data_IF_829638980513
#
_entry.id   IF_829638980513
#
_cell.length_a   1.000
_cell.length_b   1.000
_cell.length_c   1.000
_cell.angle_alpha   90.00
_cell.angle_beta   90.00
_cell.angle_gamma   90.00
#
_symmetry.space_group_name_H-M   'P 1'
#
loop_
_entity.id
_entity.type
_entity.pdbx_description
1 polymer ?
#
# COMPACT_ATOMS: atom_id res chain seq x y z
N UNK A 1 12.19 8.68 -16.27
CA UNK A 1 10.73 8.21 -16.24
C UNK A 1 10.38 8.12 -14.61
N UNK A 2 9.59 8.58 -14.24
CA UNK A 2 8.98 8.51 -13.12
C UNK A 2 7.64 7.50 -12.75
N UNK A 3 7.67 6.34 -11.75
CA UNK A 3 6.79 5.77 -11.23
C UNK A 3 5.34 6.32 -11.80
N UNK A 4 4.91 7.36 -11.95
CA UNK A 4 3.72 7.88 -12.33
C UNK A 4 3.54 7.72 -13.46
N UNK A 5 4.93 7.76 -14.83
CA UNK A 5 4.84 7.88 -16.21
C UNK A 5 4.63 6.41 -16.58
N UNK A 6 5.62 5.43 -15.67
CA UNK A 6 4.92 4.22 -15.46
C UNK A 6 3.87 3.74 -16.16
N UNK A 7 3.01 4.29 -14.69
CA UNK A 7 1.87 3.52 -14.30
C UNK A 7 0.77 4.06 -15.76
N UNK A 8 1.60 5.15 -15.82
CA UNK A 8 0.18 5.84 -17.04
C UNK A 8 0.34 5.23 -18.64
N UNK A 9 1.24 4.60 -18.59
CA UNK A 9 2.06 3.61 -19.83
C UNK A 9 0.99 2.52 -19.68
N UNK A 10 1.12 2.25 -18.37
CA UNK A 10 0.99 0.87 -18.01
C UNK A 10 -0.68 0.98 -17.72
N UNK A 11 -1.81 1.64 -17.60
CA UNK A 11 -2.92 2.09 -18.08
C UNK A 11 -3.21 1.97 -19.40
N UNK A 12 -2.53 2.77 -20.38
CA UNK A 12 -2.96 2.89 -21.92
C UNK A 12 -3.03 1.85 -22.47
N UNK A 13 -1.92 0.73 -21.73
CA UNK A 13 -1.73 -0.60 -22.49
C UNK A 13 -3.13 -1.51 -22.20
N UNK A 14 -3.92 -0.73 -20.82
CA UNK A 14 -5.27 -1.74 -20.53
C UNK A 14 -6.25 -1.08 -21.57
N UNK A 15 -6.14 -0.39 -22.43
CA UNK A 15 -6.86 -0.04 -23.56
C UNK A 15 -8.25 0.96 -22.86
N UNK A 16 -8.46 1.22 -21.66
CA UNK A 16 -9.84 1.73 -20.78
C UNK A 16 -10.76 2.78 -21.74
N UNK A 17 -11.25 2.45 -22.42
CA UNK A 17 -11.99 3.40 -23.07
C UNK A 17 -13.14 4.03 -22.41
N UNK A 18 -13.93 5.39 -22.32
CA UNK A 18 -14.82 5.89 -21.66
C UNK A 18 -16.15 5.28 -22.51
N UNK A 19 -17.12 4.48 -22.18
CA UNK A 19 -17.98 4.06 -22.51
C UNK A 19 -18.96 4.67 -23.42
N UNK A 20 -19.04 5.72 -23.37
CA UNK A 20 -20.15 6.89 -23.45
C UNK A 20 -19.82 8.09 -23.80
N UNK A 21 -19.04 8.68 -24.72
CA UNK A 21 -18.27 9.51 -25.07
C UNK A 21 -16.76 9.64 -26.55
N UNK A 22 -16.81 11.19 -26.74
CA UNK A 22 -15.25 10.87 -27.76
C UNK A 22 -14.09 10.23 -26.80
N UNK A 23 -13.42 9.50 -27.34
CA UNK A 23 -12.30 8.93 -26.62
C UNK A 23 -11.21 9.95 -26.01
N UNK A 24 -11.43 10.00 -24.73
CA UNK A 24 -10.17 10.67 -23.99
C UNK A 24 -9.18 9.92 -23.43
N UNK A 25 -7.84 10.75 -23.96
CA UNK A 25 -7.13 9.95 -22.98
C UNK A 25 -7.10 10.24 -21.57
N UNK A 26 -7.58 9.65 -20.50
CA UNK A 26 -7.36 9.90 -19.13
C UNK A 26 -5.92 9.35 -18.37
N UNK A 27 -5.10 8.94 -18.84
CA UNK A 27 -3.91 7.48 -18.38
C UNK A 27 -3.16 8.85 -17.69
N UNK A 28 -2.57 9.95 -18.15
CA UNK A 28 -1.88 10.92 -17.17
C UNK A 28 -3.02 11.28 -16.19
N UNK A 29 -4.17 11.89 -16.21
CA UNK A 29 -4.78 12.26 -14.76
C UNK A 29 -5.14 11.15 -14.12
N UNK A 30 -5.22 9.45 -13.98
CA UNK A 30 -5.78 8.68 -13.60
C UNK A 30 -4.25 8.18 -12.81
N UNK A 31 -3.65 8.25 -13.46
CA UNK A 31 -2.13 8.04 -12.83
C UNK A 31 -1.71 8.85 -11.97
N UNK A 32 -2.21 10.21 -11.92
CA UNK A 32 -1.49 10.76 -11.06
C UNK A 32 -2.97 11.04 -10.00
N UNK A 33 -4.08 10.50 -10.23
CA UNK A 33 -5.04 10.58 -9.11
C UNK A 33 -4.93 9.51 -8.19
N UNK A 34 -4.00 7.92 -8.98
CA UNK A 34 -4.05 6.67 -8.08
C UNK A 34 -3.03 7.16 -7.26
N UNK A 35 -1.62 7.82 -8.11
CA UNK A 35 -0.77 8.35 -7.36
C UNK A 35 -1.34 9.16 -5.58
N UNK A 36 -1.39 9.70 -5.98
CA UNK A 36 -1.90 10.42 -4.90
C UNK A 36 -3.16 10.21 -3.69
N UNK A 37 -3.79 9.19 -4.35
CA UNK A 37 -4.66 8.40 -3.35
C UNK A 37 -3.21 7.46 -2.47
N UNK A 38 -2.01 7.49 -2.83
CA UNK A 38 -1.25 6.57 -2.04
C UNK A 38 -0.98 4.94 -2.76
N UNK A 39 -1.80 5.17 -3.99
CA UNK A 39 -1.54 3.54 -4.79
C UNK A 39 -0.20 3.89 -5.76
N UNK A 40 0.68 2.97 -4.93
CA UNK A 40 1.92 2.59 -5.83
C UNK A 40 2.25 1.04 -6.39
N UNK A 41 3.13 1.46 -7.71
CA UNK A 41 3.78 0.00 -8.05
C UNK A 41 3.77 -0.65 -7.25
N UNK A 42 3.55 -1.97 -7.20
CA UNK A 42 3.69 -3.13 -5.99
C UNK A 42 5.16 -3.23 -5.90
N UNK A 43 5.12 -3.36 -4.90
CA UNK A 43 6.92 -3.58 -4.36
C UNK A 43 7.12 -4.78 -3.47
N UNK A 44 7.63 -6.09 -3.26
CA UNK A 44 8.30 -6.53 -2.08
C UNK A 44 8.98 -5.96 -0.89
N UNK A 45 8.24 -6.94 0.08
CA UNK A 45 9.39 -6.29 0.96
C UNK A 45 9.82 -7.62 2.02
N UNK A 46 10.70 -7.77 2.29
CA UNK A 46 11.49 -9.14 2.67
C UNK A 46 12.08 -8.96 4.18
N UNK A 47 12.28 -8.02 5.09
CA UNK A 47 12.73 -7.31 6.75
C UNK A 47 11.83 -7.02 7.23
N UNK A 48 12.09 -6.88 8.53
CA UNK A 48 11.47 -5.83 9.52
C UNK A 48 11.75 -4.51 9.60
N UNK A 49 13.27 -4.06 9.34
CA UNK A 49 13.10 -2.60 8.98
C UNK A 49 12.63 -2.37 7.57
N UNK A 50 12.32 -2.76 6.26
CA UNK A 50 11.53 -2.02 6.20
C UNK A 50 10.22 -2.64 5.80
N UNK A 51 9.73 -2.66 6.88
CA UNK A 51 8.18 -2.64 7.61
C UNK A 51 8.13 -1.42 8.52
N UNK A 52 9.78 -0.89 9.26
CA UNK A 52 9.28 0.23 10.14
C UNK A 52 9.68 1.22 9.23
N UNK A 53 10.11 1.11 8.06
CA UNK A 53 10.06 2.27 7.22
C UNK A 53 8.71 2.65 6.52
N UNK A 54 7.68 1.60 6.63
CA UNK A 54 6.24 2.12 5.64
C UNK A 54 5.66 3.41 6.62
N UNK A 55 5.04 4.11 5.89
CA UNK A 55 4.18 5.10 6.63
C UNK A 55 3.00 4.59 6.73
N UNK A 56 2.73 5.14 8.05
CA UNK A 56 1.39 5.01 8.48
C UNK A 56 0.34 4.74 7.42
N UNK A 57 -0.96 4.22 7.52
CA UNK A 57 -1.83 4.07 6.77
C UNK A 57 -1.50 2.76 5.41
N UNK A 58 -0.18 2.41 5.56
CA UNK A 58 0.34 1.46 4.42
C UNK A 58 -0.35 0.14 4.82
N UNK A 59 -1.05 -0.61 3.62
CA UNK A 59 -1.26 -1.27 3.19
C UNK A 59 -0.48 -3.08 2.81
N UNK A 60 -0.76 -3.79 3.21
CA UNK A 60 0.63 -4.69 2.89
C UNK A 60 -0.19 -6.16 2.91
N UNK A 61 0.32 -7.02 1.77
CA UNK A 61 -0.86 -8.34 1.55
C UNK A 61 0.92 -8.87 1.71
N UNK A 62 0.36 -10.12 2.46
CA UNK A 62 1.11 -11.29 2.71
C UNK A 62 1.37 -12.36 1.74
N UNK A 63 2.52 -13.19 1.82
CA UNK A 63 2.52 -14.26 1.17
C UNK A 63 1.45 -15.40 1.61
N UNK A 64 0.62 -15.53 2.66
CA UNK A 64 -0.56 -16.23 3.07
C UNK A 64 -1.73 -15.48 2.35
N UNK A 65 -1.86 -14.43 2.07
CA UNK A 65 -2.82 -13.93 0.96
C UNK A 65 -3.73 -13.17 1.89
N UNK A 66 -3.13 -12.74 3.63
CA UNK A 66 -3.87 -12.31 3.78
C UNK A 66 -3.82 -10.46 3.62
N UNK A 67 -4.04 -9.16 4.47
CA UNK A 67 -4.25 -8.04 4.49
C UNK A 67 -3.37 -7.58 5.57
N UNK A 68 -2.61 -6.38 5.77
CA UNK A 68 -2.50 -5.83 6.91
C UNK A 68 -2.36 -4.16 6.87
N UNK A 69 -2.48 -3.49 7.88
CA UNK A 69 -2.72 -1.87 7.84
C UNK A 69 -1.70 -1.43 8.70
N UNK A 70 -0.10 -0.70 8.66
CA UNK A 70 0.27 0.04 9.49
C UNK A 70 -0.61 1.46 10.54
N UNK A 71 -0.41 1.04 11.67
CA UNK A 71 -1.21 2.08 12.37
C UNK A 71 -0.73 3.27 12.94
N UNK A 72 -1.15 3.87 13.48
CA UNK A 72 -0.22 5.71 14.17
C UNK A 72 0.13 4.60 15.43
N UNK A 73 0.75 4.99 16.63
CA UNK A 73 1.23 4.84 17.64
C UNK A 73 0.01 4.82 18.71
N UNK A 74 -0.40 4.10 19.05
CA UNK A 74 -1.65 4.28 20.25
C UNK A 74 -1.49 4.30 21.48
N UNK A 75 -2.07 5.18 22.71
CA UNK A 75 -1.68 4.86 23.93
C UNK A 75 -2.34 3.88 24.79
N UNK A 76 -3.71 3.62 24.03
CA UNK A 76 -4.52 3.03 25.30
C UNK A 76 -4.59 1.02 24.91
N UNK A 77 -4.42 0.77 25.85
CA UNK A 77 -3.69 -0.79 26.05
C UNK A 77 -4.91 -2.00 26.18
N UNK A 78 -6.18 -1.37 24.90
CA UNK A 78 -7.12 -2.11 25.73
C UNK A 78 -7.53 -3.40 24.06
N UNK A 79 -6.57 -3.09 23.17
CA UNK A 79 -6.43 -4.38 21.75
C UNK A 79 -5.23 -5.30 21.37
N UNK A 80 -4.95 -5.68 22.56
CA UNK A 80 -3.55 -7.09 21.88
C UNK A 80 -3.85 -7.88 21.20
N UNK A 81 -4.84 -7.63 20.11
CA UNK A 81 -4.97 -8.68 19.32
C UNK A 81 -3.33 -8.60 18.39
N UNK A 82 -2.42 -9.63 18.83
CA UNK A 82 -1.13 -10.02 18.05
C UNK A 82 -0.45 -8.59 16.99
N UNK A 83 -0.66 -7.75 17.64
CA UNK A 83 0.25 -6.42 16.96
C UNK A 83 1.76 -6.10 16.80
N UNK A 84 2.39 -6.13 15.47
CA UNK A 84 3.92 -6.02 15.21
C UNK A 84 3.93 -4.80 15.42
N UNK A 85 4.67 -4.41 17.00
CA UNK A 85 5.10 -3.33 17.79
C UNK A 85 6.25 -2.74 16.24
N UNK A 86 6.31 -1.50 15.55
CA UNK A 86 7.21 -0.48 14.76
C UNK A 86 8.13 -0.08 15.94
N UNK A 87 9.32 0.16 15.46
CA UNK A 87 10.18 0.87 16.40
C UNK A 87 9.97 2.39 16.81
N UNK A 88 9.10 3.05 16.05
CA UNK A 88 8.71 4.38 15.95
C UNK A 88 7.26 4.26 16.93
N UNK A 89 6.74 3.39 17.50
CA UNK A 89 5.76 3.27 17.90
C UNK A 89 4.28 2.36 17.61
N UNK A 90 4.04 2.98 16.59
CA UNK A 90 3.03 2.53 15.66
C UNK A 90 3.16 1.07 15.49
N UNK A 91 2.05 0.12 14.65
CA UNK A 91 2.13 -1.63 14.22
C UNK A 91 1.14 -1.69 13.66
N UNK A 92 1.60 -3.45 13.31
CA UNK A 92 0.73 -3.63 11.97
C UNK A 92 -0.09 -4.72 12.99
N UNK A 93 -1.23 -5.10 12.15
CA UNK A 93 -2.35 -6.05 12.94
C UNK A 93 -2.66 -6.74 12.03
N UNK A 94 -2.79 -7.94 12.37
CA UNK A 94 -3.78 -9.37 12.02
C UNK A 94 -4.15 -10.44 12.94
N UNK A 95 -5.13 -11.28 12.76
CA UNK A 95 -5.50 -12.24 13.40
C UNK A 95 -4.73 -13.39 14.06
N UNK A 96 -4.22 -13.41 14.80
CA UNK A 96 -3.34 -14.78 15.02
C UNK A 96 -2.52 -15.45 14.56
N UNK A 97 -1.02 -14.42 14.50
CA UNK A 97 0.25 -15.02 13.44
C UNK A 97 1.32 -14.70 14.48
N UNK A 98 2.48 -15.38 14.98
CA UNK A 98 3.41 -15.00 15.67
C UNK A 98 4.32 -13.83 15.02
N UNK A 99 4.67 -14.07 13.80
CA UNK A 99 5.39 -13.19 13.59
C UNK A 99 4.51 -12.83 11.92
N UNK A 100 5.62 -11.71 11.59
CA UNK A 100 5.35 -11.16 10.14
C UNK A 100 5.26 -12.38 9.34
N UNK A 101 4.42 -12.77 8.37
CA UNK A 101 5.07 -13.38 7.41
C UNK A 101 5.91 -13.06 5.99
N UNK A 102 7.13 -12.48 6.34
CA UNK A 102 7.68 -12.20 4.66
C UNK A 102 7.69 -13.46 3.82
N UNK A 103 8.20 -12.85 2.78
CA UNK A 103 7.70 -12.17 1.70
C UNK A 103 6.48 -11.22 1.52
N UNK A 104 6.16 -9.82 1.93
CA UNK A 104 5.17 -9.06 1.93
C UNK A 104 4.88 -8.23 0.34
N UNK A 105 3.48 -7.78 -0.21
CA UNK A 105 3.99 -7.16 -0.80
C UNK A 105 2.99 -5.71 -0.59
N UNK A 106 3.60 -4.65 -0.66
CA UNK A 106 2.94 -3.14 -0.54
C UNK A 106 1.91 -2.92 -1.75
N UNK A 107 0.67 -2.90 -1.06
CA UNK A 107 -0.54 -2.21 -2.00
C UNK A 107 -0.44 -1.30 -2.01
N UNK A 108 -0.29 -0.08 -1.46
CA UNK A 108 -0.87 1.11 -1.18
C UNK A 108 0.15 1.74 0.43
N UNK A 109 1.13 2.86 -0.12
CA UNK A 109 1.75 3.47 0.99
C UNK A 109 1.28 4.18 1.97
N UNK A 110 0.09 4.51 1.75
CA UNK A 110 -0.59 5.55 2.70
C UNK A 110 -0.92 6.77 1.93
N UNK A 111 -1.46 8.08 2.55
CA UNK A 111 -1.68 9.69 1.90
C UNK A 111 -0.32 9.69 2.66
N UNK A 112 0.84 10.38 2.01
CA UNK A 112 1.74 11.36 2.45
C UNK A 112 1.12 12.77 2.56
N UNK A 113 1.19 12.66 4.20
CA UNK A 113 0.27 13.67 5.34
C UNK A 113 1.67 14.75 5.11
#
# INVERSE_FOLDING_TARGET
MSERDELAEDIRGLGITVIDGPPVDLTEPLAQHLHNLGYRKPRTITTTEEVAELPVGTVVLMANGRVWQRNEPSVSGLFQIHAWTCPDGGFVREGNVPRFPFPATVLHEGSAS
#
